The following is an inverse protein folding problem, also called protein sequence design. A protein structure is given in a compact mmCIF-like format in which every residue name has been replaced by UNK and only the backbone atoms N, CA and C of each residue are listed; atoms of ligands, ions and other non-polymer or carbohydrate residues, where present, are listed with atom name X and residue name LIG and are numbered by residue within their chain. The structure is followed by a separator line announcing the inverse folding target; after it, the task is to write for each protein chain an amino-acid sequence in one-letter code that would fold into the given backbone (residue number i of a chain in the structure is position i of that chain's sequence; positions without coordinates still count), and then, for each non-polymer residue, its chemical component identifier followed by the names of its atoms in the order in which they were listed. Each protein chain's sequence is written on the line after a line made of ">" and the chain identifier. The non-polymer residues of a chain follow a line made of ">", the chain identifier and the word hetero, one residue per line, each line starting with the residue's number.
data_IF_483524595320
#
_entry.id   IF_483524595320
#
_cell.length_a   1.000
_cell.length_b   1.000
_cell.length_c   1.000
_cell.angle_alpha   90.00
_cell.angle_beta   90.00
_cell.angle_gamma   90.00
#
_symmetry.space_group_name_H-M   'P 1'
#
loop_
_entity.id
_entity.type
_entity.pdbx_description
1 polymer ?
#
# COMPACT_ATOMS: atom_id res chain seq x y z
N UNK A 1 22.51 -2.04 -13.36
CA UNK A 1 22.98 -1.60 -11.69
C UNK A 1 22.55 -2.62 -10.96
N UNK A 2 21.37 -3.01 -10.68
CA UNK A 2 20.86 -4.08 -9.70
C UNK A 2 21.18 -5.22 -9.40
N UNK A 3 21.55 -5.67 -11.06
CA UNK A 3 22.16 -7.01 -10.94
C UNK A 3 23.51 -6.87 -11.29
N UNK A 4 24.39 -6.03 -11.28
CA UNK A 4 25.96 -5.68 -11.32
C UNK A 4 25.80 -5.45 -9.43
N UNK A 5 25.14 -5.39 -8.58
CA UNK A 5 25.26 -5.19 -7.22
C UNK A 5 25.14 -6.75 -6.57
N UNK A 6 24.39 -7.99 -7.94
CA UNK A 6 24.12 -9.15 -7.21
C UNK A 6 22.98 -9.08 -6.53
N UNK A 7 22.13 -8.05 -6.79
CA UNK A 7 20.38 -8.25 -5.74
C UNK A 7 19.83 -9.25 -7.06
N UNK A 8 19.35 -10.32 -6.31
CA UNK A 8 18.31 -11.07 -6.86
C UNK A 8 16.80 -10.40 -6.94
N UNK A 9 15.76 -10.89 -8.04
CA UNK A 9 14.53 -10.58 -7.74
C UNK A 9 14.12 -10.65 -6.41
N UNK A 10 14.03 -11.66 -5.68
CA UNK A 10 13.39 -12.23 -4.97
C UNK A 10 13.58 -11.02 -3.40
N UNK A 11 15.38 -10.72 -3.74
CA UNK A 11 15.39 -9.52 -2.58
C UNK A 11 15.40 -8.12 -2.95
N UNK A 12 14.63 -8.11 -4.21
CA UNK A 12 14.30 -6.85 -4.07
C UNK A 12 12.74 -6.56 -3.63
N UNK A 13 11.95 -7.70 -4.04
CA UNK A 13 10.71 -8.01 -3.60
C UNK A 13 10.37 -7.93 -1.67
N UNK A 14 11.85 -8.78 -1.03
CA UNK A 14 11.49 -8.80 0.35
C UNK A 14 11.84 -7.54 0.78
N UNK A 15 12.60 -6.59 0.03
CA UNK A 15 12.76 -5.30 0.47
C UNK A 15 11.48 -3.98 0.62
N UNK A 16 10.81 -4.33 -0.87
CA UNK A 16 9.66 -3.74 -0.80
C UNK A 16 8.73 -4.49 0.40
N UNK A 17 8.62 -5.39 0.32
CA UNK A 17 7.67 -5.69 1.81
C UNK A 17 8.24 -4.90 3.21
N UNK A 18 9.56 -4.86 3.66
CA UNK A 18 10.31 -4.19 4.78
C UNK A 18 9.70 -2.85 4.34
N UNK A 19 9.89 -2.17 3.39
CA UNK A 19 9.29 -0.79 2.85
C UNK A 19 8.13 -0.15 3.84
N UNK A 20 7.04 -1.60 2.79
CA UNK A 20 5.68 -1.44 3.45
C UNK A 20 5.67 -1.61 4.89
N UNK A 21 6.33 -2.22 5.48
CA UNK A 21 6.45 -2.77 7.01
C UNK A 21 6.46 -1.20 7.64
N UNK A 22 7.49 -0.67 6.94
CA UNK A 22 8.00 1.24 7.20
C UNK A 22 6.81 1.90 7.22
N UNK A 23 5.94 1.60 6.32
CA UNK A 23 4.91 2.25 5.70
C UNK A 23 3.80 2.23 7.05
N UNK A 24 3.62 1.10 7.54
CA UNK A 24 2.86 0.63 9.00
C UNK A 24 3.12 1.22 9.91
N UNK A 25 4.72 1.25 10.10
CA UNK A 25 4.99 2.01 11.22
C UNK A 25 5.32 3.62 11.76
N UNK A 26 5.28 4.38 10.06
CA UNK A 26 5.16 5.49 10.08
C UNK A 26 3.49 6.09 10.46
N UNK A 27 2.95 5.51 9.92
CA UNK A 27 0.91 5.18 10.80
C UNK A 27 1.06 5.51 12.06
N UNK A 28 1.35 4.02 12.53
CA UNK A 28 1.56 3.36 13.73
C UNK A 28 1.94 4.78 14.90
N UNK A 29 3.51 5.55 14.44
CA UNK A 29 4.10 6.64 14.67
C UNK A 29 3.20 7.61 14.69
N UNK A 30 2.11 8.24 13.87
CA UNK A 30 1.42 9.16 13.41
C UNK A 30 0.25 9.20 14.50
N UNK A 31 -0.54 7.60 14.69
CA UNK A 31 -1.00 7.35 15.33
C UNK A 31 -1.46 7.89 16.95
N UNK A 32 0.17 7.58 17.43
CA UNK A 32 0.68 7.63 18.73
C UNK A 32 0.72 8.98 19.24
N UNK A 33 1.26 9.38 18.52
CA UNK A 33 2.00 10.67 18.46
C UNK A 33 1.68 12.00 17.96
N UNK A 34 0.43 11.82 16.66
CA UNK A 34 0.45 13.05 16.06
C UNK A 34 -1.13 13.09 16.78
N UNK A 35 -1.39 14.22 16.70
CA UNK A 35 -2.49 14.94 16.96
C UNK A 35 -3.66 15.05 15.87
N UNK A 36 -4.93 14.61 16.28
CA UNK A 36 -5.98 14.67 15.77
C UNK A 36 -6.22 16.60 14.27
N UNK A 37 -6.47 15.71 13.08
CA UNK A 37 -6.15 16.74 12.62
C UNK A 37 -5.00 17.31 11.72
N UNK A 38 -3.64 16.44 12.20
CA UNK A 38 -2.30 16.45 11.93
C UNK A 38 -2.10 15.36 10.31
N UNK A 39 -2.34 15.96 9.81
CA UNK A 39 -2.08 14.85 8.27
C UNK A 39 -0.54 15.10 8.11
N UNK A 40 0.08 15.31 8.45
CA UNK A 40 1.51 15.25 8.05
C UNK A 40 2.37 13.91 7.79
N UNK A 41 1.87 12.95 8.74
CA UNK A 41 2.00 11.17 9.40
C UNK A 41 1.27 10.67 7.80
N UNK A 42 -0.06 11.37 7.35
CA UNK A 42 -0.71 10.95 5.96
C UNK A 42 -0.07 11.18 5.26
N UNK A 43 0.92 12.20 4.66
CA UNK A 43 1.50 12.78 3.65
C UNK A 43 3.03 11.49 3.75
N UNK A 44 3.50 11.67 4.69
CA UNK A 44 4.74 10.81 4.68
C UNK A 44 4.30 9.37 4.56
N UNK A 45 3.48 9.00 5.11
CA UNK A 45 3.21 7.68 4.44
C UNK A 45 2.63 7.48 2.98
N UNK A 46 2.06 8.23 2.40
CA UNK A 46 1.48 8.17 1.32
C UNK A 46 2.95 8.54 0.51
N UNK A 47 4.00 9.14 0.66
CA UNK A 47 5.12 8.98 0.01
C UNK A 47 6.19 7.95 -0.50
N UNK A 48 5.68 6.83 1.15
CA UNK A 48 6.80 5.96 1.33
C UNK A 48 5.72 4.71 0.86
N UNK A 49 4.73 5.09 0.64
CA UNK A 49 3.47 3.85 -0.17
C UNK A 49 3.89 4.12 -1.19
N UNK A 50 4.33 5.19 -2.14
CA UNK A 50 4.73 5.55 -3.26
C UNK A 50 6.27 4.93 -3.56
N UNK A 51 6.99 5.24 -2.56
CA UNK A 51 8.66 4.51 -2.61
C UNK A 51 8.29 3.29 -2.75
N UNK A 52 7.88 2.86 -1.76
CA UNK A 52 7.63 1.34 -1.91
C UNK A 52 7.26 0.31 -3.06
N UNK A 53 5.69 1.21 -3.61
CA UNK A 53 5.47 0.75 -4.90
C UNK A 53 6.14 0.92 -6.01
N UNK A 54 7.16 1.49 -6.07
CA UNK A 54 8.54 1.74 -7.09
C UNK A 54 9.47 0.61 -6.59
N UNK A 55 9.48 -0.07 -5.79
CA UNK A 55 10.48 -1.14 -5.65
C UNK A 55 9.57 -2.35 -6.72
N UNK A 56 8.28 -2.85 -6.41
CA UNK A 56 7.67 -3.47 -6.48
C UNK A 56 7.59 -3.42 -7.88
N UNK A 57 7.47 -2.69 -8.53
CA UNK A 57 7.80 -2.75 -9.46
C UNK A 57 9.09 -2.94 -10.60
N UNK A 58 9.97 -2.80 -9.49
CA UNK A 58 11.76 -3.07 -10.20
C UNK A 58 11.85 -4.47 -9.98
N UNK A 59 11.10 -5.05 -9.25
CA UNK A 59 11.52 -6.98 -8.88
C UNK A 59 11.44 -7.60 -10.32
N UNK A 60 10.03 -7.43 -10.87
CA UNK A 60 9.87 -7.76 -11.48
C UNK A 60 10.46 -7.38 -13.36
N UNK A 61 10.94 -6.21 -12.96
CA UNK A 61 11.61 -5.56 -14.63
C UNK A 61 13.12 -6.51 -14.40
N UNK A 62 13.60 -6.21 -13.18
CA UNK A 62 15.14 -7.62 -12.96
C UNK A 62 14.90 -8.60 -13.13
N UNK A 63 13.91 -9.36 -12.90
CA UNK A 63 13.81 -10.66 -13.51
C UNK A 63 13.57 -11.00 -14.73
N UNK A 64 12.77 -10.23 -15.34
CA UNK A 64 13.05 -10.50 -16.89
C UNK A 64 14.42 -9.88 -17.63
N UNK A 65 14.94 -8.63 -17.18
CA UNK A 65 15.97 -8.38 -17.66
C UNK A 65 17.35 -9.70 -17.71
N UNK A 66 16.97 -9.66 -15.96
CA UNK A 66 18.12 -11.03 -15.94
C UNK A 66 18.10 -12.14 -16.33
N UNK A 67 17.09 -12.42 -17.31
CA UNK A 67 16.58 -13.94 -17.30
C UNK A 67 16.35 -14.89 -15.70
N UNK A 68 15.93 -14.54 -14.71
CA UNK A 68 15.89 -14.98 -13.50
C UNK A 68 14.48 -15.12 -13.47
N UNK A 69 13.79 -15.26 -14.21
CA UNK A 69 12.23 -15.70 -14.00
C UNK A 69 12.23 -17.41 -13.61
N UNK A 70 11.39 -17.25 -12.10
CA UNK A 70 11.52 -18.74 -12.08
C UNK A 70 9.83 -18.89 -11.27
N UNK A 71 9.32 -20.33 -11.09
CA UNK A 71 7.85 -20.33 -10.89
C UNK A 71 7.71 -20.15 -9.25
N UNK A 72 9.08 -20.29 -8.77
CA UNK A 72 8.77 -20.04 -6.93
C UNK A 72 9.32 -18.74 -6.66
N UNK A 73 9.74 -17.73 -7.65
CA UNK A 73 10.22 -16.29 -7.49
C UNK A 73 8.72 -15.21 -8.21
N UNK A 74 7.61 -16.20 -9.02
CA UNK A 74 6.27 -15.32 -8.87
C UNK A 74 5.20 -15.90 -7.75
N UNK A 75 5.80 -16.75 -7.26
CA UNK A 75 5.14 -17.09 -6.16
C UNK A 75 5.33 -16.22 -5.13
N UNK A 76 6.42 -16.32 -4.46
CA UNK A 76 6.98 -15.59 -3.41
C UNK A 76 6.65 -14.00 -3.83
N UNK A 77 6.79 -13.51 -4.89
CA UNK A 77 6.32 -12.77 -5.27
C UNK A 77 5.08 -11.76 -4.96
N UNK A 78 3.96 -12.50 -5.71
CA UNK A 78 2.52 -12.89 -5.32
C UNK A 78 2.10 -12.96 -3.34
N UNK A 79 2.74 -13.43 -2.70
CA UNK A 79 2.50 -13.39 -1.75
C UNK A 79 2.69 -12.40 -0.65
N UNK A 80 4.57 -11.60 -0.65
CA UNK A 80 4.67 -10.50 -0.42
C UNK A 80 3.86 -9.30 -0.67
N UNK A 81 3.41 -9.62 -1.79
CA UNK A 81 2.37 -8.35 -2.19
C UNK A 81 1.14 -8.36 -1.50
N UNK A 82 0.51 -9.82 -0.89
CA UNK A 82 -0.37 -9.35 -0.43
C UNK A 82 -0.04 -9.42 1.43
N UNK A 83 0.78 -9.43 1.53
CA UNK A 83 1.27 -8.91 3.01
C UNK A 83 1.80 -7.32 2.84
N UNK A 84 2.28 -6.85 2.20
CA UNK A 84 2.90 -5.68 1.98
C UNK A 84 1.31 -4.82 1.79
N UNK A 85 0.40 -5.54 1.38
CA UNK A 85 -0.60 -4.26 1.08
C UNK A 85 -1.51 -4.76 2.80
N UNK A 86 -1.56 -5.73 3.01
CA UNK A 86 -2.58 -5.55 4.35
C UNK A 86 -1.55 -5.35 5.44
N UNK A 87 -0.02 -4.91 5.22
CA UNK A 87 0.30 -3.64 5.90
C UNK A 87 0.71 -2.62 6.07
N UNK A 88 0.29 -2.11 4.33
CA UNK A 88 -0.23 -0.89 4.62
C UNK A 88 -1.82 -0.34 4.98
N UNK A 89 -2.84 -0.95 5.00
CA UNK A 89 -4.09 -1.06 5.54
C UNK A 89 -4.36 -1.05 6.74
N UNK A 90 -3.19 -2.29 7.52
CA UNK A 90 -3.49 -2.26 9.12
C UNK A 90 -2.88 -0.94 9.53
N UNK A 91 -1.56 -0.30 8.92
CA UNK A 91 -1.15 1.44 9.37
C UNK A 91 -1.79 2.61 9.30
N UNK A 92 -3.27 2.29 8.23
CA UNK A 92 -3.68 2.91 7.75
C UNK A 92 -5.12 3.40 8.68
N UNK A 93 -5.74 1.68 8.70
CA UNK A 93 -7.11 1.43 9.77
C UNK A 93 -6.51 2.13 10.88
N UNK A 94 -5.16 1.26 11.39
CA UNK A 94 -4.71 2.08 12.94
C UNK A 94 -4.94 3.71 13.31
N UNK A 95 -4.49 4.09 12.09
CA UNK A 95 -4.20 5.42 12.17
C UNK A 95 -5.50 6.25 12.52
N UNK A 96 -6.57 5.81 11.59
CA UNK A 96 -8.09 6.63 11.71
C UNK A 96 -8.58 6.12 12.90
N UNK A 97 -8.56 4.73 13.52
CA UNK A 97 -9.09 4.44 14.79
C UNK A 97 -8.72 5.29 15.83
N UNK A 98 -6.96 5.31 15.79
CA UNK A 98 -6.67 6.12 17.06
C UNK A 98 -6.90 7.56 16.92
N UNK A 99 -7.07 8.16 15.52
CA UNK A 99 -8.00 9.95 15.79
C UNK A 99 -9.15 9.82 15.87
N UNK A 100 -10.21 8.46 16.25
CA UNK A 100 -11.59 8.29 16.08
C UNK A 100 -12.12 8.76 14.62
N UNK A 101 -11.48 8.12 13.57
CA UNK A 101 -11.92 8.24 11.96
C UNK A 101 -12.87 6.77 12.03
N UNK A 102 -13.51 6.43 12.90
CA UNK A 102 -14.72 4.88 12.67
C UNK A 102 -15.02 4.83 11.38
N UNK A 103 -15.88 5.16 10.60
CA UNK A 103 -16.32 5.20 9.72
C UNK A 103 -15.15 5.29 8.44
N UNK A 104 -14.46 6.02 8.31
CA UNK A 104 -13.24 6.33 7.85
C UNK A 104 -12.53 4.78 7.99
N UNK A 105 -12.13 4.60 8.79
CA UNK A 105 -11.36 3.20 8.84
C UNK A 105 -12.46 1.83 8.94
N UNK A 106 -13.48 1.65 8.71
CA UNK A 106 -14.57 0.51 8.38
C UNK A 106 -14.22 0.76 6.96
N UNK A 107 -14.48 1.67 5.97
CA UNK A 107 -14.26 1.98 4.75
C UNK A 107 -12.92 1.51 4.16
N UNK A 108 -11.70 1.92 4.83
CA UNK A 108 -10.39 1.13 4.72
C UNK A 108 -10.09 -0.48 4.48
N UNK A 109 -10.90 -0.91 5.85
CA UNK A 109 -11.15 -2.37 6.17
C UNK A 109 -11.66 -3.02 5.04
N UNK A 110 -12.93 -2.45 4.59
CA UNK A 110 -13.83 -2.82 3.42
C UNK A 110 -12.87 -3.00 1.77
N UNK A 111 -11.77 -1.79 1.76
CA UNK A 111 -11.18 -1.92 1.13
C UNK A 111 -10.16 -2.56 0.92
N UNK A 112 -9.65 -3.10 1.84
CA UNK A 112 -8.52 -4.34 1.88
C UNK A 112 -9.12 -5.33 1.72
N UNK A 113 -10.22 -5.47 2.27
CA UNK A 113 -11.01 -6.83 1.80
C UNK A 113 -11.59 -7.22 0.47
N UNK A 114 -11.82 -5.99 -0.79
CA UNK A 114 -12.02 -6.01 -2.03
C UNK A 114 -10.73 -6.16 -2.30
N UNK A 115 -9.92 -5.69 -2.37
CA UNK A 115 -8.40 -5.69 -2.68
C UNK A 115 -7.99 -7.67 -2.62
N UNK A 116 -8.06 -7.66 -1.41
CA UNK A 116 -7.48 -8.93 -1.07
C UNK A 116 -8.39 -10.11 -2.23
N UNK A 117 -9.79 -10.01 -2.02
CA UNK A 117 -10.75 -10.98 -2.70
C UNK A 117 -10.24 -10.97 -4.58
N UNK A 118 -10.23 -9.42 -4.75
CA UNK A 118 -9.80 -9.30 -6.35
C UNK A 118 -8.39 -10.16 -6.86
N UNK A 119 -7.76 -10.43 -5.96
CA UNK A 119 -6.34 -10.74 -5.96
C UNK A 119 -6.32 -12.40 -6.13
N UNK A 120 -7.30 -12.94 -5.09
CA UNK A 120 -7.82 -14.67 -4.74
C UNK A 120 -8.31 -14.77 -6.14
N UNK A 121 -9.69 -13.94 -6.23
CA UNK A 121 -10.35 -14.39 -7.77
C UNK A 121 -9.57 -14.56 -8.70
N UNK A 122 -8.72 -13.57 -8.92
CA UNK A 122 -7.93 -13.81 -10.50
C UNK A 122 -7.02 -15.21 -10.34
N UNK A 123 -6.66 -15.20 -8.92
CA UNK A 123 -5.38 -16.73 -8.87
C UNK A 123 -6.37 -17.99 -8.91
N UNK A 124 -7.54 -17.37 -8.21
CA UNK A 124 -8.02 -18.55 -8.74
C UNK A 124 -8.50 -19.20 -9.72
N UNK A 125 -9.08 -18.41 -10.93
CA UNK A 125 -9.49 -18.24 -12.40
C UNK A 125 -8.68 -18.84 -12.97
N UNK A 126 -7.55 -17.98 -13.19
CA UNK A 126 -6.19 -18.70 -13.68
C UNK A 126 -5.98 -20.03 -13.21
N UNK A 127 -5.90 -20.69 -12.12
CA UNK A 127 -5.83 -21.97 -11.59
C UNK A 127 -7.20 -23.00 -12.06
N UNK A 128 -7.80 -22.61 -12.55
CA UNK A 128 -9.04 -23.07 -13.52
C UNK A 128 -9.13 -23.25 -14.66
N UNK A 129 -8.14 -22.64 -15.05
CA UNK A 129 -7.62 -22.18 -16.62
C UNK A 129 -8.18 -21.28 -16.72
N UNK A 130 -9.28 -20.60 -16.76
CA UNK A 130 -10.23 -18.87 -16.90
C UNK A 130 -9.51 -18.12 -17.13
N UNK A 131 -9.13 -17.49 -18.30
CA UNK A 131 -8.54 -16.41 -18.46
C UNK A 131 -9.29 -14.90 -17.79
N UNK A 132 -8.36 -14.41 -16.89
CA UNK A 132 -8.90 -13.55 -15.94
C UNK A 132 -8.03 -12.08 -16.02
N UNK A 133 -7.81 -11.64 -17.35
CA UNK A 133 -6.84 -10.63 -17.83
C UNK A 133 -7.58 -9.34 -17.52
N UNK A 134 -8.86 -9.18 -17.58
CA UNK A 134 -9.59 -7.65 -17.18
C UNK A 134 -10.21 -7.30 -15.85
N UNK A 135 -9.92 -6.16 -15.21
CA UNK A 135 -10.55 -5.51 -14.37
C UNK A 135 -9.97 -4.21 -14.06
N UNK A 136 -10.55 -3.45 -13.94
CA UNK A 136 -10.73 -2.21 -12.95
C UNK A 136 -9.76 -2.37 -12.03
N UNK A 137 -8.76 -0.98 -11.60
CA UNK A 137 -8.25 -1.01 -10.58
C UNK A 137 -7.66 -2.62 -10.09
N UNK A 138 -6.20 -2.47 -10.95
CA UNK A 138 -5.37 -3.56 -11.09
C UNK A 138 -4.36 -3.15 -9.69
N UNK A 139 -3.38 -3.56 -9.27
CA UNK A 139 -3.04 -3.66 -7.87
C UNK A 139 -1.70 -2.25 -7.61
N UNK A 140 -0.98 -2.57 -8.66
CA UNK A 140 -0.37 -1.04 -9.13
C UNK A 140 -0.91 0.04 -8.75
N UNK A 141 -2.56 0.13 -9.84
CA UNK A 141 -3.51 1.26 -9.93
C UNK A 141 -3.66 1.63 -8.32
N UNK A 142 -4.04 0.46 -7.36
CA UNK A 142 -4.37 1.02 -6.27
C UNK A 142 -3.70 1.25 -5.26
N UNK A 143 -2.46 0.65 -5.43
CA UNK A 143 -0.92 1.27 -4.74
C UNK A 143 -0.42 2.61 -4.59
N UNK A 144 -0.87 3.48 -6.50
CA UNK A 144 -0.30 4.64 -6.68
C UNK A 144 -1.56 5.26 -6.63
N UNK A 145 -2.72 5.11 -6.53
CA UNK A 145 -4.07 6.11 -5.95
C UNK A 145 -4.05 6.37 -4.31
N UNK A 146 -4.06 5.48 -4.11
CA UNK A 146 -3.84 5.50 -2.60
C UNK A 146 -2.50 6.11 -1.79
N UNK A 147 -1.43 5.84 -2.57
CA UNK A 147 -0.14 6.79 -1.98
C UNK A 147 -0.18 7.97 -2.72
N UNK A 148 -0.75 8.51 -3.63
CA UNK A 148 -1.03 10.01 -4.34
C UNK A 148 -2.28 10.73 -3.56
N UNK A 149 -3.21 10.18 -2.72
CA UNK A 149 -4.61 10.54 -2.56
C UNK A 149 -3.70 11.03 -1.04
N UNK A 150 -3.07 10.16 -0.17
CA UNK A 150 -2.53 10.49 0.75
C UNK A 150 -1.35 11.09 1.12
N UNK A 151 -0.64 11.44 0.05
CA UNK A 151 0.43 12.07 0.04
C UNK A 151 -0.18 13.65 -0.47
N UNK A 152 -1.35 14.08 -1.19
CA UNK A 152 -2.36 15.06 -1.65
C UNK A 152 -2.38 15.71 -0.28
N UNK A 153 -3.43 14.64 0.49
CA UNK A 153 -4.12 14.95 1.65
C UNK A 153 -3.00 15.52 2.91
N UNK A 154 -1.89 15.32 2.88
CA UNK A 154 -0.60 15.55 4.11
C UNK A 154 -0.48 16.93 3.38
N UNK A 155 -0.03 17.47 1.58
CA UNK A 155 0.25 18.52 1.43
C UNK A 155 -0.88 19.65 1.59
N UNK A 156 -2.15 19.47 1.15
CA UNK A 156 -2.81 20.17 1.01
C UNK A 156 -2.87 20.74 2.61
N UNK A 157 -3.51 19.73 3.62
CA UNK A 157 -3.20 20.06 4.89
C UNK A 157 -2.07 20.78 5.46
N UNK A 158 -0.79 20.85 5.00
CA UNK A 158 0.36 21.90 5.61
C UNK A 158 0.31 23.64 5.12
N UNK A 159 -0.77 23.54 3.51
CA UNK A 159 -1.42 24.77 3.42
C UNK A 159 -2.53 25.61 3.82
N UNK A 160 -3.38 25.08 4.08
CA UNK A 160 -4.89 24.89 4.74
C UNK A 160 -4.85 25.35 6.17
N UNK A 161 -3.71 24.84 6.68
CA UNK A 161 -4.05 24.96 8.20
C UNK A 161 -4.77 23.89 8.85
N UNK A 162 -4.50 23.24 9.82
CA UNK A 162 -5.62 22.39 10.04
C UNK A 162 -7.07 22.71 10.85
N UNK A 163 -7.57 23.15 9.79
CA UNK A 163 -9.24 23.11 9.54
C UNK A 163 -9.83 22.49 10.58
N UNK A 164 -10.17 22.73 11.88
CA UNK A 164 -11.43 22.09 12.33
C UNK A 164 -12.61 22.01 11.90
N UNK A 165 -12.98 22.94 11.35
CA UNK A 165 -14.24 23.28 10.48
C UNK A 165 -14.58 22.36 9.64
N UNK A 166 -14.19 21.27 9.13
CA UNK A 166 -14.39 19.65 8.32
C UNK A 166 -15.35 19.08 8.73
N UNK A 167 -15.56 18.59 10.27
CA UNK A 167 -16.12 17.75 10.96
C UNK A 167 -17.54 18.44 11.25
N UNK A 168 -18.46 17.49 10.42
CA UNK A 168 -19.72 17.68 10.36
C UNK A 168 -20.43 17.45 11.94
N UNK A 169 -20.62 17.87 12.14
CA UNK A 169 -21.51 17.53 14.08
C UNK A 169 -22.25 17.31 14.01
N UNK A 170 -21.83 15.52 14.79
CA UNK A 170 -22.82 14.46 14.72
C UNK A 170 -22.52 13.28 14.43
N UNK A 171 -21.15 13.47 13.89
CA UNK A 171 -21.09 11.73 13.19
C UNK A 171 -19.43 11.71 13.74
N UNK A 172 -19.43 11.01 15.21
CA UNK A 172 -19.05 10.86 15.88
C UNK A 172 -18.72 9.33 16.15
#
# INVERSE_FOLDING_TARGET
>A
FFISIGLTPNGITTIGLILNLGVAIIFIIGAESGARGDYSYIGWGGAMILFAGMFDMLDGQVARIGNMTSRFGALYDSVLDRYSEMLMFLGICYYLVAHHYFLSSLMAFIGLMGSVMVSYTRARAEGLGIPCKDGLMQRPERVVTIGLSALLCGAISHYTGSDQNWIIPGIE
#
